data_IF_009627718916
#
_entry.id   IF_009627718916
#
_cell.length_a   1.000
_cell.length_b   1.000
_cell.length_c   1.000
_cell.angle_alpha   90.00
_cell.angle_beta   90.00
_cell.angle_gamma   90.00
#
_symmetry.space_group_name_H-M   'P 1'
#
loop_
_entity.id
_entity.type
_entity.pdbx_description
1 polymer ?
#
# COMPACT_ATOMS: atom_id res chain seq x y z
N UNK A 1 -15.34 -7.72 -22.79
CA UNK A 1 -16.01 -7.74 -21.62
C UNK A 1 -15.16 -6.90 -20.91
N UNK A 2 -16.02 -6.36 -19.32
CA UNK A 2 -15.88 -6.01 -18.60
C UNK A 2 -15.15 -6.89 -17.74
N UNK A 3 -13.22 -6.68 -17.49
CA UNK A 3 -12.70 -7.40 -16.84
C UNK A 3 -13.21 -6.87 -15.28
N UNK A 4 -13.61 -7.52 -14.23
CA UNK A 4 -13.66 -7.40 -13.09
C UNK A 4 -11.72 -7.25 -12.63
N UNK A 5 -11.44 -6.45 -12.78
CA UNK A 5 -9.71 -5.93 -12.02
C UNK A 5 -9.78 -5.83 -10.45
N UNK A 6 -8.74 -6.61 -9.85
CA UNK A 6 -8.44 -6.29 -8.56
C UNK A 6 -7.25 -5.68 -8.14
N UNK A 7 -7.82 -4.40 -8.46
CA UNK A 7 -6.94 -3.56 -7.95
C UNK A 7 -6.77 -3.23 -6.35
N UNK A 8 -5.27 -2.91 -5.90
CA UNK A 8 -5.27 -2.83 -4.53
C UNK A 8 -3.92 -1.59 -4.89
N UNK A 9 -4.17 -0.36 -3.79
CA UNK A 9 -3.33 0.16 -3.41
C UNK A 9 -2.78 0.31 -2.12
N UNK A 10 -1.05 -0.08 -2.19
CA UNK A 10 -0.44 -0.86 -1.23
C UNK A 10 0.35 0.83 -0.85
N UNK A 11 0.42 0.56 0.69
CA UNK A 11 1.31 1.33 0.91
C UNK A 11 2.13 0.79 2.73
N UNK A 12 3.49 0.54 2.68
CA UNK A 12 4.57 -0.02 3.36
C UNK A 12 5.32 0.67 4.12
N UNK A 13 5.01 0.33 5.52
CA UNK A 13 5.57 1.36 6.81
C UNK A 13 6.96 0.42 7.29
N UNK A 14 7.86 1.39 7.12
CA UNK A 14 9.11 1.01 7.91
C UNK A 14 8.68 0.10 9.61
N UNK A 15 9.44 -0.27 10.15
CA UNK A 15 9.14 -1.33 10.93
C UNK A 15 9.26 -0.40 11.89
N UNK A 16 9.62 0.70 12.62
CA UNK A 16 9.55 1.48 13.97
C UNK A 16 8.43 2.49 13.35
N UNK A 17 7.87 2.34 12.45
CA UNK A 17 6.85 3.39 12.13
C UNK A 17 5.08 2.87 11.86
N UNK A 18 4.42 3.64 12.24
CA UNK A 18 3.02 3.36 12.80
C UNK A 18 1.89 4.20 12.02
N UNK A 19 0.82 3.99 11.21
CA UNK A 19 -0.11 4.71 10.70
C UNK A 19 -0.84 5.89 11.55
N UNK A 20 -0.13 6.09 12.77
CA UNK A 20 -0.71 7.54 13.84
C UNK A 20 0.50 8.47 12.74
N UNK A 21 1.50 8.35 12.68
CA UNK A 21 2.20 9.03 11.97
C UNK A 21 2.07 9.68 10.34
N UNK A 22 1.37 8.79 9.73
CA UNK A 22 0.33 9.15 8.60
C UNK A 22 -0.65 9.43 8.52
N UNK A 23 -1.61 9.23 9.58
CA UNK A 23 -3.19 9.45 9.64
C UNK A 23 -3.58 9.96 8.40
N UNK A 24 -3.49 11.42 8.29
CA UNK A 24 -3.63 12.25 6.92
C UNK A 24 -3.72 12.00 5.65
N UNK A 25 -2.57 11.07 5.27
CA UNK A 25 -1.81 10.77 3.77
C UNK A 25 -3.05 9.41 3.69
N UNK A 26 -2.76 8.92 4.40
CA UNK A 26 -3.34 7.10 4.51
C UNK A 26 -4.54 7.43 4.55
N UNK A 27 -5.89 7.73 5.25
CA UNK A 27 -6.93 8.35 5.26
C UNK A 27 -7.36 8.96 3.65
N UNK A 28 -6.99 9.60 3.41
CA UNK A 28 -7.37 10.44 2.08
C UNK A 28 -7.10 9.33 0.94
N UNK A 29 -6.11 8.24 1.20
CA UNK A 29 -5.64 7.08 0.58
C UNK A 29 -7.11 6.23 0.31
N UNK A 30 -7.38 5.84 1.87
CA UNK A 30 -8.60 4.84 2.25
C UNK A 30 -9.78 5.66 1.53
N UNK A 31 -9.96 6.44 1.50
CA UNK A 31 -11.44 7.31 0.91
C UNK A 31 -11.15 7.31 -0.57
N UNK A 32 -10.08 7.21 -1.06
CA UNK A 32 -10.17 7.23 -2.91
C UNK A 32 -10.22 6.10 -2.90
N UNK A 33 -9.57 4.98 -2.49
CA UNK A 33 -9.84 3.75 -2.48
C UNK A 33 -11.23 3.04 -3.00
N UNK A 34 -11.92 3.59 -1.26
CA UNK A 34 -13.20 3.17 -1.27
C UNK A 34 -14.32 3.73 -2.15
N UNK A 35 -14.13 4.89 -3.03
CA UNK A 35 -14.73 5.69 -4.01
C UNK A 35 -14.80 4.90 -5.11
N UNK A 36 -13.35 4.49 -5.65
CA UNK A 36 -13.01 3.63 -6.50
C UNK A 36 -13.18 2.12 -7.14
N UNK A 37 -13.64 1.74 -6.04
CA UNK A 37 -13.85 0.08 -5.52
C UNK A 37 -12.37 -0.74 -5.65
N UNK A 38 -11.11 0.13 -4.93
CA UNK A 38 -10.16 -0.62 -5.06
C UNK A 38 -9.97 -0.93 -3.46
N UNK A 39 -8.68 -2.02 -3.32
CA UNK A 39 -8.42 -2.61 -2.08
C UNK A 39 -7.34 -1.47 -1.36
N UNK A 40 -7.11 -0.77 -0.26
CA UNK A 40 -6.39 -0.27 0.57
C UNK A 40 -5.44 -1.23 1.57
N UNK A 41 -4.48 -1.64 1.24
CA UNK A 41 -3.58 -2.25 2.00
C UNK A 41 -2.41 -1.04 2.96
N UNK A 42 -1.97 -1.88 4.02
CA UNK A 42 -0.89 -0.91 4.59
C UNK A 42 -0.21 -2.00 5.35
N UNK A 43 0.43 -2.13 5.02
CA UNK A 43 2.01 -3.14 5.48
C UNK A 43 2.90 -2.94 6.32
N UNK A 44 3.21 -3.59 7.49
CA UNK A 44 4.24 -3.37 7.82
C UNK A 44 5.56 -3.78 7.73
N UNK A 45 7.03 -3.20 7.51
CA UNK A 45 8.17 -4.13 7.22
C UNK A 45 8.35 -4.93 8.44
N UNK A 46 8.07 -4.49 9.58
CA UNK A 46 8.34 -5.46 10.49
C UNK A 46 7.89 -7.30 10.06
N UNK A 47 6.88 -7.72 10.15
CA UNK A 47 5.63 -8.43 9.81
C UNK A 47 6.21 -9.39 8.59
N UNK A 48 7.28 -8.62 7.81
CA UNK A 48 7.63 -9.37 6.53
C UNK A 48 9.02 -9.88 6.47
N UNK A 49 9.95 -9.56 8.24
CA UNK A 49 11.14 -9.67 7.80
C UNK A 49 11.82 -11.19 7.81
N UNK A 50 10.98 -12.08 7.90
CA UNK A 50 11.41 -13.63 7.79
C UNK A 50 11.19 -13.90 5.96
N UNK A 51 10.56 -13.40 5.71
CA UNK A 51 10.26 -13.49 3.89
C UNK A 51 11.28 -12.23 3.26
N UNK A 52 11.41 -11.18 3.03
CA UNK A 52 11.95 -10.35 2.79
C UNK A 52 12.74 -9.33 3.45
N UNK A 53 14.31 -10.36 3.50
CA UNK A 53 15.15 -9.82 4.47
C UNK A 53 16.56 -9.09 3.80
N UNK A 54 15.67 -8.20 2.76
CA UNK A 54 16.59 -7.19 2.43
C UNK A 54 16.90 -5.71 3.55
N UNK A 55 17.85 -5.61 3.56
CA UNK A 55 18.42 -4.37 4.62
C UNK A 55 18.10 -3.27 4.38
N UNK A 56 17.90 -2.86 3.14
CA UNK A 56 17.61 -1.56 2.56
C UNK A 56 16.51 -1.17 2.42
N UNK A 57 15.44 -0.39 3.47
CA UNK A 57 13.88 -0.36 3.41
C UNK A 57 13.27 -0.32 2.15
N UNK A 58 14.16 0.31 0.89
CA UNK A 58 13.06 0.56 -0.71
C UNK A 58 13.31 -0.87 -0.99
N UNK A 59 14.30 -1.66 -1.19
CA UNK A 59 14.32 -2.75 -1.79
C UNK A 59 13.14 -4.01 -1.01
N UNK A 60 13.28 -3.46 0.18
CA UNK A 60 12.43 -4.56 0.97
C UNK A 60 10.84 -4.66 1.02
N UNK A 61 10.22 -2.88 0.68
CA UNK A 61 9.12 -2.57 0.39
C UNK A 61 8.84 -3.32 -0.96
N UNK A 62 9.74 -3.30 -1.92
CA UNK A 62 9.53 -3.81 -3.17
C UNK A 62 9.24 -5.78 -3.04
N UNK A 63 9.98 -5.85 -2.40
CA UNK A 63 9.73 -7.64 -1.80
C UNK A 63 8.28 -7.86 -1.36
N UNK A 64 7.76 -6.92 -0.49
CA UNK A 64 6.63 -7.08 0.24
C UNK A 64 5.44 -6.76 -0.90
N UNK A 65 5.50 -5.84 -1.64
CA UNK A 65 4.82 -5.77 -2.48
C UNK A 65 4.11 -6.83 -3.23
N UNK A 66 5.80 -7.09 -3.72
CA UNK A 66 5.71 -8.73 -4.46
C UNK A 66 5.31 -9.73 -4.28
N UNK A 67 5.29 -10.26 -3.12
CA UNK A 67 4.42 -10.70 -2.45
C UNK A 67 2.62 -10.80 -2.22
N UNK A 68 2.75 -9.40 -1.67
CA UNK A 68 0.96 -9.16 -1.93
C UNK A 68 0.27 -9.20 -3.59
N UNK A 69 0.89 -8.81 -4.47
CA UNK A 69 0.72 -9.26 -6.34
C UNK A 69 -0.19 -10.70 -6.48
N UNK A 70 0.11 -11.32 -5.30
CA UNK A 70 -0.43 -12.51 -5.62
C UNK A 70 -1.93 -12.56 -5.73
N UNK A 71 -2.12 -11.93 -4.57
CA UNK A 71 -3.55 -11.71 -4.56
C UNK A 71 -4.70 -10.84 -5.65
N UNK A 72 -3.79 -10.12 -6.10
CA UNK A 72 -4.34 -8.99 -7.11
C UNK A 72 -3.69 -8.59 -8.79
N UNK A 73 -4.66 -7.99 -9.51
CA UNK A 73 -4.47 -8.21 -11.17
C UNK A 73 -3.20 -7.00 -10.94
N UNK A 74 -3.56 -5.96 -10.03
CA UNK A 74 -2.95 -4.66 -9.82
C UNK A 74 -2.15 -4.12 -8.81
N UNK A 75 -1.33 -3.94 -8.28
CA UNK A 75 -0.80 -2.75 -7.03
C UNK A 75 -0.23 -1.89 -7.80
N UNK A 76 -0.99 -0.79 -7.37
CA UNK A 76 -0.35 0.37 -7.26
C UNK A 76 0.23 0.98 -5.85
N UNK A 77 1.63 0.89 -5.58
CA UNK A 77 2.48 1.21 -4.72
C UNK A 77 2.53 2.39 -4.70
N UNK A 78 2.30 3.49 -3.40
CA UNK A 78 2.56 4.31 -2.73
C UNK A 78 3.19 4.95 -1.28
N UNK A 79 3.93 5.52 -1.11
CA UNK A 79 5.22 5.88 0.09
C UNK A 79 3.85 6.09 1.16
N UNK A 80 4.06 5.71 2.56
CA UNK A 80 2.70 6.12 3.18
C UNK A 80 2.71 7.78 3.20
N UNK A 81 3.48 8.67 3.10
CA UNK A 81 3.28 10.10 3.13
C UNK A 81 2.89 10.76 2.05
N UNK A 82 2.22 9.83 0.87
CA UNK A 82 1.57 10.38 -0.31
C UNK A 82 0.28 10.56 0.10
N UNK A 83 -0.19 11.54 -0.41
CA UNK A 83 -1.72 12.02 -0.07
C UNK A 83 -2.81 12.12 -1.46
N UNK A 84 -4.11 11.96 -1.42
CA UNK A 84 -4.68 12.09 -2.52
C UNK A 84 -4.82 13.64 -2.70
N UNK A 85 -4.73 14.59 -3.27
CA UNK A 85 -5.38 15.88 -3.03
C UNK A 85 -6.27 16.04 -4.66
N UNK A 86 -7.31 16.36 -4.19
CA UNK A 86 -8.57 16.34 -5.22
C UNK A 86 -9.48 15.27 -4.82
N UNK A 87 -10.23 15.00 -4.11
CA UNK A 87 -11.32 14.02 -3.64
C UNK A 87 -12.61 14.22 -4.29
N UNK A 88 -12.65 14.90 -5.32
CA UNK A 88 -14.08 15.64 -5.77
C UNK A 88 -13.89 15.17 -7.13
N UNK A 89 -12.91 14.22 -7.49
CA UNK A 89 -13.13 13.57 -8.75
C UNK A 89 -14.22 12.03 -8.80
#
# INVERSE_FOLDING_TARGET
MPTNLKIAIVSVLDVASSRTKYSTAMASMECYALRQNYTYLVANGEDYRTICKHKDITFQRHCIVATLLSAFDWILFVDADIAVVNENV
#
